data_IF_442938271395
#
_entry.id   IF_442938271395
#
_cell.length_a   1.000
_cell.length_b   1.000
_cell.length_c   1.000
_cell.angle_alpha   90.00
_cell.angle_beta   90.00
_cell.angle_gamma   90.00
#
_symmetry.space_group_name_H-M   'P 1'
#
loop_
_entity.id
_entity.type
_entity.pdbx_description
1 polymer ?
#
# COMPACT_ATOMS: atom_id res chain seq x y z
N UNK A 1 19.02 18.19 -4.77
CA UNK A 1 18.35 17.36 -2.94
C UNK A 1 18.92 16.46 -3.47
N UNK A 2 19.84 16.30 -2.30
CA UNK A 2 20.46 14.73 -2.08
C UNK A 2 19.28 13.38 -2.61
N UNK A 3 19.53 12.52 -3.17
CA UNK A 3 19.00 11.06 -3.11
C UNK A 3 18.71 10.60 -1.80
N UNK A 4 18.99 10.52 -1.35
CA UNK A 4 18.92 10.04 0.80
C UNK A 4 18.10 10.78 1.03
N UNK A 5 17.60 12.13 0.74
CA UNK A 5 16.81 13.15 1.27
C UNK A 5 15.49 12.67 1.01
N UNK A 6 15.41 12.35 -0.61
CA UNK A 6 14.24 12.18 -1.47
C UNK A 6 13.79 10.62 -1.02
N UNK A 7 14.41 9.94 -0.17
CA UNK A 7 14.23 8.07 -0.27
C UNK A 7 13.94 8.58 1.36
N UNK A 8 14.06 9.74 1.85
CA UNK A 8 13.97 9.27 3.86
C UNK A 8 12.13 9.74 3.62
N UNK A 9 11.90 10.96 2.77
CA UNK A 9 10.98 11.88 2.52
C UNK A 9 9.87 10.85 2.17
N UNK A 10 10.01 10.26 1.65
CA UNK A 10 9.27 9.29 1.12
C UNK A 10 8.51 7.55 2.32
N UNK A 11 9.90 7.60 2.84
CA UNK A 11 10.07 6.63 4.24
C UNK A 11 8.87 7.11 5.01
N UNK A 12 9.60 8.83 5.67
CA UNK A 12 8.72 9.58 6.46
C UNK A 12 6.92 9.27 5.89
N UNK A 13 6.42 9.30 4.60
CA UNK A 13 5.01 9.58 4.01
C UNK A 13 4.39 8.53 4.32
N UNK A 14 5.32 7.36 3.61
CA UNK A 14 4.60 5.83 4.13
C UNK A 14 4.35 5.33 5.43
N UNK A 15 5.35 5.73 6.55
CA UNK A 15 5.15 5.37 7.67
C UNK A 15 3.89 6.16 8.14
N UNK A 16 3.62 7.82 8.12
CA UNK A 16 2.83 8.42 7.98
C UNK A 16 1.59 8.17 7.82
N UNK A 17 1.63 7.48 6.25
CA UNK A 17 0.10 7.36 5.98
C UNK A 17 -0.33 5.59 6.86
N UNK A 18 0.70 4.88 7.30
CA UNK A 18 0.08 3.65 7.47
C UNK A 18 -0.28 3.84 9.27
N UNK A 19 0.77 4.68 9.94
CA UNK A 19 0.15 5.28 11.74
C UNK A 19 -1.38 5.47 11.18
N UNK A 20 -1.38 6.71 10.51
CA UNK A 20 -2.63 7.35 10.22
C UNK A 20 -4.07 6.66 9.95
N UNK A 21 -3.67 5.87 8.61
CA UNK A 21 -4.48 4.60 8.49
C UNK A 21 -5.23 3.31 9.47
N UNK A 22 -4.36 3.03 10.76
CA UNK A 22 -5.01 2.50 12.02
C UNK A 22 -5.29 3.14 12.92
N UNK A 23 -5.07 4.47 13.43
CA UNK A 23 -5.88 5.17 13.86
C UNK A 23 -7.20 6.02 13.05
N UNK A 24 -7.42 6.20 12.06
CA UNK A 24 -8.44 6.39 11.51
C UNK A 24 -9.37 5.61 11.70
N UNK A 25 -9.15 3.71 11.58
CA UNK A 25 -9.54 2.87 11.41
C UNK A 25 -10.00 2.20 12.88
N UNK A 26 -9.85 2.45 14.07
CA UNK A 26 -10.07 2.58 15.35
C UNK A 26 -11.26 3.28 16.01
N UNK A 27 -10.88 4.74 15.49
CA UNK A 27 -11.69 5.76 15.45
C UNK A 27 -13.03 5.33 15.26
N UNK A 28 -12.85 5.27 13.99
CA UNK A 28 -13.93 4.63 12.87
C UNK A 28 -14.84 3.14 13.10
N UNK A 29 -14.29 2.04 14.17
CA UNK A 29 -14.51 1.15 14.79
C UNK A 29 -15.37 1.76 15.77
N UNK A 30 -14.97 2.94 16.42
CA UNK A 30 -15.81 3.06 17.93
C UNK A 30 -16.84 4.30 17.71
N UNK A 31 -16.74 4.71 16.76
CA UNK A 31 -18.06 5.97 16.13
C UNK A 31 -19.00 4.95 15.72
N UNK A 32 -18.51 3.99 14.76
CA UNK A 32 -19.26 3.02 14.47
C UNK A 32 -20.19 1.72 15.20
N UNK A 33 -19.53 1.83 15.96
CA UNK A 33 -20.25 0.85 17.38
C UNK A 33 -19.79 -0.67 16.26
N UNK A 34 -18.84 -0.93 15.24
CA UNK A 34 -18.92 -2.29 14.33
C UNK A 34 -20.30 -2.28 13.64
N UNK A 35 -20.72 -1.50 13.20
CA UNK A 35 -21.97 -1.72 12.22
C UNK A 35 -21.80 -1.71 11.07
N UNK A 36 -22.49 -2.62 10.56
CA UNK A 36 -22.40 -3.18 8.82
C UNK A 36 -22.09 -2.52 7.88
N UNK A 37 -22.48 -1.13 8.26
CA UNK A 37 -22.12 -0.36 7.03
C UNK A 37 -20.23 0.47 7.59
N UNK A 38 -19.71 0.16 8.42
CA UNK A 38 -18.44 0.73 8.83
C UNK A 38 -17.83 -0.91 8.00
N UNK A 39 -18.59 -2.27 8.13
CA UNK A 39 -17.78 -3.29 7.61
C UNK A 39 -17.79 -3.17 6.11
N UNK A 40 -18.60 -2.36 5.54
CA UNK A 40 -19.01 -2.30 4.31
C UNK A 40 -17.69 -1.26 3.75
N UNK A 41 -17.79 -0.39 4.10
CA UNK A 41 -16.39 0.55 4.02
C UNK A 41 -15.15 0.13 3.82
N UNK A 42 -14.95 -0.68 5.10
CA UNK A 42 -14.18 -1.66 5.42
C UNK A 42 -13.77 -2.55 4.30
N UNK A 43 -14.41 -3.27 3.74
CA UNK A 43 -14.05 -3.83 2.40
C UNK A 43 -14.14 -3.28 1.60
N UNK A 44 -14.57 -2.48 1.12
CA UNK A 44 -14.72 -1.38 -0.22
C UNK A 44 -13.50 -0.88 0.09
N UNK A 45 -12.93 -0.15 0.59
CA UNK A 45 -11.38 0.57 0.77
C UNK A 45 -10.29 -0.49 0.80
N UNK A 46 -10.41 -1.93 1.38
CA UNK A 46 -9.65 -3.23 1.58
C UNK A 46 -9.30 -3.75 -0.17
N UNK A 47 -10.58 -3.49 -1.02
CA UNK A 47 -10.70 -4.36 -2.23
C UNK A 47 -9.68 -3.26 -2.87
N UNK A 48 -10.26 -1.65 -3.00
CA UNK A 48 -9.11 -0.54 -3.74
C UNK A 48 -7.92 -1.01 -3.53
N UNK A 49 -7.28 -1.12 -1.80
CA UNK A 49 -5.78 -1.35 -1.59
C UNK A 49 -5.27 -2.94 -2.24
N UNK A 50 -6.18 -3.77 -2.67
CA UNK A 50 -5.97 -5.10 -2.64
C UNK A 50 -5.92 -4.70 -4.43
N UNK A 51 -5.99 -3.64 -5.32
CA UNK A 51 -5.47 -3.65 -6.72
C UNK A 51 -4.24 -3.40 -6.64
N UNK A 52 -3.01 -2.70 -5.49
CA UNK A 52 -1.77 -2.50 -5.62
C UNK A 52 -0.88 -4.38 -5.45
N UNK A 53 -1.40 -4.97 -4.86
CA UNK A 53 -1.60 -6.58 -4.60
C UNK A 53 -1.30 -7.05 -5.96
N UNK A 54 -2.66 -7.41 -6.18
CA UNK A 54 -2.60 -7.82 -7.77
C UNK A 54 -1.71 -7.09 -8.56
N UNK A 55 -1.24 -5.78 -9.17
CA UNK A 55 0.02 -4.91 -9.60
C UNK A 55 0.87 -5.45 -9.36
N UNK A 56 1.21 -5.50 -7.94
CA UNK A 56 2.75 -6.19 -7.80
C UNK A 56 2.72 -7.60 -8.06
N UNK A 57 1.79 -8.65 -8.00
CA UNK A 57 2.22 -10.12 -8.22
C UNK A 57 2.45 -9.93 -9.82
N UNK A 58 1.80 -9.60 -10.74
CA UNK A 58 1.66 -9.33 -12.11
C UNK A 58 3.04 -8.52 -12.75
N UNK A 59 3.58 -7.90 -11.94
CA UNK A 59 5.16 -7.39 -12.09
C UNK A 59 5.87 -8.22 -11.75
N UNK A 60 5.89 -8.59 -10.72
CA UNK A 60 6.88 -10.08 -9.82
C UNK A 60 6.85 -11.31 -11.31
N UNK A 61 6.05 -11.41 -11.37
CA UNK A 61 5.38 -12.54 -12.33
C UNK A 61 5.98 -12.78 -13.43
N UNK A 62 6.11 -11.16 -14.48
CA UNK A 62 6.90 -10.59 -15.12
C UNK A 62 8.45 -10.83 -15.22
N UNK A 63 8.88 -10.64 -13.92
CA UNK A 63 9.99 -9.99 -13.88
C UNK A 63 11.09 -11.10 -14.05
N UNK A 64 10.26 -11.97 -13.21
CA UNK A 64 10.31 -13.60 -12.65
C UNK A 64 10.36 -14.45 -13.89
N UNK A 65 9.52 -13.98 -14.88
CA UNK A 65 9.32 -15.41 -16.10
C UNK A 65 10.47 -14.13 -17.66
N UNK A 66 10.10 -13.23 -17.46
CA UNK A 66 11.41 -12.69 -18.61
C UNK A 66 12.24 -13.02 -18.76
N UNK A 67 13.27 -13.15 -17.51
CA UNK A 67 14.80 -13.85 -18.27
C UNK A 67 14.89 -15.54 -18.21
N UNK A 68 13.94 -15.94 -18.23
CA UNK A 68 13.75 -17.01 -18.87
C UNK A 68 13.67 -17.60 -20.08
N UNK A 69 13.53 -16.59 -21.25
CA UNK A 69 13.36 -16.27 -22.48
C UNK A 69 14.18 -15.56 -23.01
N UNK A 70 14.86 -14.47 -22.51
CA UNK A 70 15.77 -13.51 -22.87
C UNK A 70 16.91 -14.24 -22.23
N UNK A 71 18.23 -13.90 -22.24
CA UNK A 71 19.41 -13.79 -21.70
C UNK A 71 19.84 -12.83 -20.97
N UNK A 72 19.30 -12.39 -19.65
CA UNK A 72 19.12 -11.11 -18.90
C UNK A 72 19.37 -11.57 -17.60
N UNK A 73 20.24 -11.14 -16.59
CA UNK A 73 20.18 -11.62 -15.08
C UNK A 73 19.70 -10.10 -14.56
N UNK A 74 18.61 -10.67 -13.80
CA UNK A 74 17.67 -9.17 -12.89
C UNK A 74 18.79 -9.35 -11.38
N UNK A 75 19.30 -8.50 -10.89
CA UNK A 75 19.93 -8.61 -9.40
C UNK A 75 19.10 -7.59 -8.82
N UNK A 76 18.75 -7.77 -7.54
CA UNK A 76 18.60 -6.80 -6.53
C UNK A 76 19.30 -6.96 -5.57
N UNK A 77 20.00 -5.70 -5.14
CA UNK A 77 20.53 -6.06 -3.00
C UNK A 77 19.44 -5.76 -2.55
N UNK A 78 19.40 -6.63 -1.55
CA UNK A 78 18.47 -6.62 -0.13
C UNK A 78 18.37 -5.61 0.03
N UNK A 79 19.16 -4.40 0.29
CA UNK A 79 18.64 -3.19 0.71
C UNK A 79 17.35 -2.61 -0.10
N UNK A 80 17.31 -2.57 -1.25
CA UNK A 80 16.75 -2.21 -2.36
C UNK A 80 15.59 -2.34 -2.24
N UNK A 81 15.61 -4.34 -2.42
CA UNK A 81 14.16 -5.30 -2.20
C UNK A 81 13.56 -4.53 -0.92
N UNK A 82 14.35 -4.29 0.49
CA UNK A 82 13.49 -3.67 1.11
C UNK A 82 12.76 -2.74 1.41
N UNK A 83 13.81 -1.46 0.85
CA UNK A 83 13.36 -0.27 0.54
C UNK A 83 11.76 -0.20 -0.28
N UNK A 84 11.55 -0.57 -1.67
CA UNK A 84 10.69 -1.04 -2.49
C UNK A 84 9.54 -1.86 -1.70
N UNK A 85 9.77 -2.66 -0.65
CA UNK A 85 8.78 -3.45 -0.16
C UNK A 85 8.06 -2.60 0.91
N UNK A 86 8.88 -1.59 2.10
CA UNK A 86 8.66 -0.68 2.06
C UNK A 86 7.68 0.33 2.13
N UNK A 87 7.87 0.86 0.80
CA UNK A 87 7.56 1.64 -0.25
C UNK A 87 5.98 1.31 -0.51
N UNK A 88 5.92 0.07 -1.28
CA UNK A 88 4.96 -0.47 -1.55
C UNK A 88 4.03 -0.65 -0.89
N UNK A 89 4.22 -1.22 1.00
CA UNK A 89 3.41 -1.36 1.81
C UNK A 89 2.69 0.25 2.13
N UNK A 90 3.57 1.31 2.31
CA UNK A 90 3.09 2.33 2.44
C UNK A 90 2.00 3.23 1.41
N UNK A 91 1.87 2.74 0.20
CA UNK A 91 1.29 3.03 -0.95
C UNK A 91 0.14 2.51 -0.66
N UNK A 92 -0.08 1.30 -0.64
CA UNK A 92 -0.93 0.17 -0.07
C UNK A 92 -2.00 0.48 1.08
N UNK A 93 -1.26 0.99 1.60
CA UNK A 93 -1.89 1.46 2.91
C UNK A 93 -2.58 3.20 2.62
N UNK A 94 -2.07 3.51 1.70
CA UNK A 94 -2.34 5.27 1.47
C UNK A 94 -3.97 4.95 0.66
N UNK A 95 -3.76 4.29 -0.25
CA UNK A 95 -4.76 3.83 -0.99
C UNK A 95 -5.76 3.38 -0.61
N UNK A 96 -6.12 2.47 0.57
CA UNK A 96 -6.71 1.94 1.47
C UNK A 96 -7.35 3.21 2.55
N UNK A 97 -6.40 3.93 2.81
CA UNK A 97 -7.36 5.13 3.89
C UNK A 97 -7.50 6.17 3.04
N UNK A 98 -7.45 6.67 1.80
CA UNK A 98 -8.24 7.39 0.63
C UNK A 98 -9.08 6.81 0.56
N UNK A 99 -9.43 5.59 0.48
CA UNK A 99 -10.69 4.94 0.23
C UNK A 99 -11.66 5.04 1.09
N UNK A 100 -11.30 4.59 2.21
CA UNK A 100 -11.64 4.78 3.44
C UNK A 100 -12.45 6.33 3.71
N UNK A 101 -11.24 6.98 3.33
CA UNK A 101 -12.01 8.78 3.40
C UNK A 101 -13.20 9.08 2.19
N UNK A 102 -13.07 8.44 1.18
CA UNK A 102 -13.82 8.91 0.15
C UNK A 102 -15.65 7.95 0.52
N UNK A 103 -15.01 6.72 0.77
CA UNK A 103 -16.48 5.79 1.17
C UNK A 103 -17.68 6.25 2.43
N UNK A 104 -16.63 6.52 3.17
CA UNK A 104 -17.17 7.24 4.69
C UNK A 104 -17.91 8.60 4.34
N UNK A 105 -17.97 8.84 2.83
CA UNK A 105 -18.71 10.17 2.51
C UNK A 105 -19.99 9.93 1.99
N UNK A 106 -20.01 8.78 0.93
CA UNK A 106 -20.48 8.79 0.09
C UNK A 106 -21.80 7.17 0.80
N UNK A 107 -20.97 6.31 1.65
CA UNK A 107 -22.21 5.61 2.13
C UNK A 107 -22.57 6.14 3.41
#
# INVERSE_FOLDING_TARGET
MNEQIIILIFLVLALGATLWLYILKAKKQVEYKGDERWLTIQLKANQSANIANWTLIILLAIATSVPLFIDIQIMFTLDRVILFGELFIGLRNLLELIAIMYFDKQL
#
